data_IF_638046290186
#
_entry.id   IF_638046290186
#
_cell.length_a   1.000
_cell.length_b   1.000
_cell.length_c   1.000
_cell.angle_alpha   90.00
_cell.angle_beta   90.00
_cell.angle_gamma   90.00
#
_symmetry.space_group_name_H-M   'P 1'
#
loop_
_entity.id
_entity.type
_entity.pdbx_description
1 polymer ?
#
# COMPACT_ATOMS: atom_id res chain seq x y z
N UNK A 1 0.60 7.58 -2.25
CA UNK A 1 1.75 6.60 -1.23
C UNK A 1 3.25 7.18 -1.19
N UNK A 2 3.47 7.59 -2.18
CA UNK A 2 4.79 8.44 -2.18
C UNK A 2 5.15 9.42 -0.74
N UNK A 3 4.17 10.46 -1.06
CA UNK A 3 4.16 11.35 -0.08
C UNK A 3 3.95 10.47 1.56
N UNK A 4 3.95 9.65 1.70
CA UNK A 4 4.15 8.38 3.07
C UNK A 4 5.06 8.68 2.90
N UNK A 5 5.57 7.48 1.92
CA UNK A 5 7.03 6.79 1.87
C UNK A 5 8.20 7.79 2.22
N UNK A 6 7.95 8.59 1.63
CA UNK A 6 9.12 10.23 2.47
C UNK A 6 8.52 10.40 3.75
N UNK A 7 7.41 10.44 3.82
CA UNK A 7 7.17 11.39 5.71
C UNK A 7 7.86 10.19 6.36
N UNK A 8 7.45 8.46 6.59
CA UNK A 8 8.18 7.33 7.36
C UNK A 8 9.14 7.63 6.83
N UNK A 9 10.30 7.61 5.84
CA UNK A 9 11.60 7.18 5.45
C UNK A 9 11.59 5.64 5.19
N UNK A 10 12.60 4.91 4.75
CA UNK A 10 12.93 3.57 5.00
C UNK A 10 11.81 3.04 3.74
N UNK A 11 10.78 3.20 3.02
CA UNK A 11 9.89 3.05 2.87
C UNK A 11 9.88 2.88 1.32
N UNK A 12 9.46 1.60 0.56
CA UNK A 12 9.48 1.16 -0.58
C UNK A 12 7.88 1.63 -1.87
N UNK A 13 7.98 2.05 -2.10
CA UNK A 13 6.18 2.31 -2.73
C UNK A 13 6.20 1.25 -4.25
N UNK A 14 5.66 0.06 -4.16
CA UNK A 14 5.06 -0.67 -5.24
C UNK A 14 4.29 0.26 -6.19
N UNK A 15 4.81 0.29 -7.47
CA UNK A 15 3.80 0.96 -8.19
C UNK A 15 2.70 0.49 -8.61
N UNK A 16 1.18 0.71 -8.41
CA UNK A 16 -0.28 -0.02 -8.28
C UNK A 16 -0.61 -0.66 -10.16
N UNK A 17 0.28 0.31 -11.01
CA UNK A 17 -0.01 -0.18 -12.70
C UNK A 17 0.32 -0.85 -12.74
N UNK A 18 1.17 -2.09 -12.57
CA UNK A 18 1.95 -3.72 -12.40
C UNK A 18 0.45 -4.50 -12.93
N UNK A 19 -0.82 -4.32 -11.91
CA UNK A 19 -1.97 -5.19 -12.51
C UNK A 19 -2.77 -4.92 -13.49
N UNK A 20 -2.36 -3.71 -14.22
CA UNK A 20 -2.72 -3.85 -15.61
C UNK A 20 -1.54 -4.19 -16.81
N UNK A 21 -0.69 -5.18 -16.00
CA UNK A 21 0.66 -6.05 -17.29
C UNK A 21 -0.08 -7.33 -17.33
N UNK A 22 0.35 -7.83 -18.43
CA UNK A 22 0.08 -9.04 -18.72
C UNK A 22 1.38 -9.92 -18.48
N UNK A 23 2.17 -10.21 -19.16
CA UNK A 23 3.82 -10.26 -19.07
C UNK A 23 4.09 -10.45 -17.40
N UNK A 24 5.04 -11.45 -16.87
CA UNK A 24 5.43 -11.32 -15.87
C UNK A 24 6.47 -10.76 -15.68
N UNK A 25 7.69 -10.47 -16.18
CA UNK A 25 8.62 -9.88 -16.40
C UNK A 25 8.63 -8.42 -16.23
N UNK A 26 7.81 -8.04 -17.31
CA UNK A 26 6.91 -6.60 -17.52
C UNK A 26 6.25 -5.78 -16.24
N UNK A 27 5.27 -7.16 -15.66
CA UNK A 27 4.45 -6.76 -14.25
C UNK A 27 5.45 -6.14 -13.18
N UNK A 28 6.76 -7.47 -12.78
CA UNK A 28 7.81 -7.04 -11.99
C UNK A 28 8.64 -5.69 -12.39
N UNK A 29 8.95 -5.23 -13.63
CA UNK A 29 9.88 -4.25 -13.99
C UNK A 29 8.83 -2.44 -13.45
N UNK A 30 7.39 -2.63 -13.74
CA UNK A 30 6.52 -2.04 -13.54
C UNK A 30 6.23 -1.76 -12.11
N UNK A 31 5.84 -2.57 -11.45
CA UNK A 31 6.29 -2.64 -9.69
C UNK A 31 7.12 -2.25 -9.26
N UNK A 32 8.94 -2.06 -9.81
CA UNK A 32 9.77 -1.48 -9.19
C UNK A 32 9.94 -0.36 -9.69
N UNK A 33 8.72 -0.03 -10.26
CA UNK A 33 9.37 1.34 -11.12
C UNK A 33 9.52 2.41 -10.29
N UNK A 34 9.78 2.30 -8.97
CA UNK A 34 10.05 3.34 -8.09
C UNK A 34 10.95 3.11 -6.92
N UNK A 35 11.53 2.03 -7.55
CA UNK A 35 12.73 1.83 -6.56
C UNK A 35 12.01 1.18 -5.07
N UNK A 36 11.26 0.61 -4.83
CA UNK A 36 10.57 0.04 -4.07
C UNK A 36 11.67 -0.78 -3.09
N UNK A 37 12.30 -1.67 -4.27
CA UNK A 37 12.80 -3.09 -3.49
C UNK A 37 14.51 -2.36 -3.26
N UNK A 38 14.82 -1.40 -3.00
CA UNK A 38 16.14 -0.87 -2.64
C UNK A 38 16.34 -1.46 -1.23
N UNK A 39 17.51 -1.73 -1.08
CA UNK A 39 18.13 -2.43 0.05
C UNK A 39 18.00 -1.39 1.30
N UNK A 40 17.70 -0.02 1.29
CA UNK A 40 18.03 0.78 1.89
C UNK A 40 16.36 0.93 2.90
N UNK A 41 15.18 0.12 1.90
CA UNK A 41 14.03 0.47 2.39
C UNK A 41 13.54 -1.35 3.33
N UNK A 42 13.21 -0.90 4.57
CA UNK A 42 12.99 -1.95 5.45
C UNK A 42 11.22 -2.16 5.37
N UNK A 43 10.83 -0.91 4.99
CA UNK A 43 8.94 -1.09 5.01
C UNK A 43 9.01 -1.07 3.24
N UNK A 44 7.47 -1.92 2.87
CA UNK A 44 7.40 -1.81 1.47
C UNK A 44 5.77 -1.65 1.67
N UNK A 45 5.43 -0.82 0.59
CA UNK A 45 3.77 -0.55 0.61
C UNK A 45 3.12 -0.72 -0.74
N UNK A 46 2.27 -0.75 -1.07
CA UNK A 46 1.83 -0.77 -2.24
C UNK A 46 0.00 -1.12 -1.88
N UNK A 47 -0.28 -0.80 -3.16
CA UNK A 47 -2.09 -0.62 -3.14
C UNK A 47 -2.44 -1.56 -4.47
N UNK A 48 -3.62 -1.85 -4.86
CA UNK A 48 -4.09 -2.36 -6.16
C UNK A 48 -5.64 -2.10 -6.14
N UNK A 49 -5.93 -2.07 -7.49
CA UNK A 49 -7.22 -1.70 -7.82
C UNK A 49 -7.86 -3.35 -8.70
N UNK A 50 -8.79 -3.77 -8.51
CA UNK A 50 -8.96 -4.98 -8.35
C UNK A 50 -11.01 -4.60 -8.80
N UNK A 51 -10.63 -5.53 -10.14
CA UNK A 51 -12.08 -5.19 -11.22
C UNK A 51 -12.69 -3.65 -11.56
N UNK A 52 -11.28 -2.75 -11.17
CA UNK A 52 -11.47 -1.31 -11.81
C UNK A 52 -12.18 -0.42 -10.51
N UNK A 53 -12.75 -1.41 -9.69
CA UNK A 53 -13.55 0.16 -8.87
C UNK A 53 -13.19 -0.43 -6.98
N UNK A 54 -12.38 -1.45 -7.29
CA UNK A 54 -12.01 -1.53 -5.52
C UNK A 54 -10.58 -1.59 -5.66
N UNK A 55 -10.47 -0.49 -4.07
CA UNK A 55 -9.02 -0.48 -3.99
C UNK A 55 -8.79 -1.44 -2.46
N UNK A 56 -7.59 -2.35 -2.56
CA UNK A 56 -6.85 -2.71 -1.47
C UNK A 56 -5.78 -2.56 -1.33
N UNK A 57 -5.09 -2.71 -0.36
CA UNK A 57 -4.00 -2.55 0.49
C UNK A 57 -2.90 -3.33 0.70
N UNK A 58 -1.70 -3.81 0.62
CA UNK A 58 -0.43 -4.58 1.68
C UNK A 58 0.57 -3.42 2.22
N UNK A 59 1.17 -3.80 2.92
CA UNK A 59 1.98 -4.05 3.77
C UNK A 59 3.41 -4.34 4.02
N UNK A 60 4.14 -4.94 3.71
CA UNK A 60 5.50 -5.69 3.69
C UNK A 60 6.35 -5.08 4.94
N UNK A 61 6.98 -5.65 5.68
CA UNK A 61 8.25 -5.35 6.90
C UNK A 61 8.98 -6.67 6.64
N UNK A 62 10.06 -6.31 5.72
CA UNK A 62 11.06 -6.80 5.12
C UNK A 62 12.40 -7.63 6.40
N UNK A 63 12.14 -6.91 7.44
CA UNK A 63 12.96 -7.44 8.66
C UNK A 63 12.27 -8.42 9.11
N UNK A 64 10.82 -8.69 9.37
CA UNK A 64 9.99 -9.57 10.18
C UNK A 64 9.60 -10.75 9.22
N UNK A 65 10.03 -10.11 7.90
CA UNK A 65 9.27 -10.99 6.75
C UNK A 65 7.89 -11.13 6.70
N UNK A 66 7.40 -10.22 6.97
CA UNK A 66 5.85 -10.45 6.99
C UNK A 66 5.03 -9.52 6.01
N UNK A 67 4.28 -10.00 5.57
CA UNK A 67 3.14 -9.00 5.12
C UNK A 67 1.55 -9.13 5.41
N UNK A 68 1.29 -7.70 5.63
CA UNK A 68 0.23 -7.50 6.02
C UNK A 68 -0.82 -7.20 5.02
N UNK A 69 -1.79 -7.79 4.51
CA UNK A 69 -2.83 -7.77 3.45
C UNK A 69 -3.95 -6.98 4.72
N UNK A 70 -4.67 -5.69 3.07
CA UNK A 70 -5.93 -5.12 3.81
C UNK A 70 -6.63 -4.75 2.86
N UNK A 71 -8.05 -5.27 3.29
CA UNK A 71 -9.26 -4.65 2.20
C UNK A 71 -10.39 -4.30 3.39
N UNK A 72 -10.60 -2.95 2.99
CA UNK A 72 -11.47 -2.09 3.31
C UNK A 72 -12.87 -2.75 3.48
N UNK A 73 -13.57 -3.85 2.48
CA UNK A 73 -14.82 -4.74 2.78
C UNK A 73 -14.08 -5.76 3.37
N UNK A 74 -13.05 -5.96 3.93
CA UNK A 74 -12.74 -7.65 4.34
C UNK A 74 -13.21 -8.74 3.45
N UNK A 75 -13.44 -8.93 1.94
CA UNK A 75 -13.79 -9.83 1.44
C UNK A 75 -12.72 -10.77 0.80
N UNK A 76 -13.24 -12.10 1.62
CA UNK A 76 -12.33 -12.86 1.51
C UNK A 76 -11.80 -13.31 -0.04
N UNK A 77 -12.43 -13.63 -1.25
CA UNK A 77 -11.86 -12.92 -2.71
C UNK A 77 -11.22 -11.78 -2.57
N UNK A 78 -11.10 -10.87 -2.53
CA UNK A 78 -10.33 -9.96 -2.95
C UNK A 78 -8.86 -10.28 -1.86
N UNK A 79 -9.16 -10.78 -1.01
CA UNK A 79 -7.69 -11.13 -0.30
C UNK A 79 -6.80 -11.81 -0.47
N UNK A 80 -7.31 -12.99 -0.92
CA UNK A 80 -7.27 -14.47 -1.95
C UNK A 80 -6.48 -13.81 -3.52
N UNK A 81 -7.00 -12.99 -4.14
CA UNK A 81 -6.49 -12.28 -5.09
C UNK A 81 -5.04 -11.30 -5.11
N UNK A 82 -5.32 -10.41 -3.92
CA UNK A 82 -4.11 -9.64 -3.50
C UNK A 82 -3.23 -10.14 -2.83
N UNK A 83 -2.92 -11.56 -2.06
CA UNK A 83 -2.23 -12.25 -1.85
C UNK A 83 -1.59 -12.94 -3.09
N UNK A 84 -2.45 -13.45 -3.96
CA UNK A 84 -1.90 -13.95 -5.43
C UNK A 84 -1.21 -12.77 -6.02
N UNK A 85 -1.78 -11.93 -5.95
CA UNK A 85 -0.85 -11.15 -6.82
C UNK A 85 0.81 -10.73 -6.04
N UNK A 86 0.64 -10.42 -4.84
CA UNK A 86 1.75 -10.02 -3.94
C UNK A 86 2.71 -11.35 -4.18
N UNK A 87 2.17 -12.79 -4.11
CA UNK A 87 3.45 -14.05 -4.15
C UNK A 87 3.82 -13.71 -6.11
N UNK A 88 3.10 -13.56 -6.71
CA UNK A 88 3.64 -13.51 -8.06
C UNK A 88 4.70 -12.35 -8.85
N UNK A 89 4.24 -11.09 -7.90
CA UNK A 89 4.66 -10.14 -8.68
C UNK A 89 5.92 -9.72 -7.58
N UNK A 90 5.21 -9.06 -6.28
CA UNK A 90 6.01 -8.64 -4.96
C UNK A 90 6.94 -9.36 -5.00
N UNK A 91 6.84 -10.36 -4.25
CA UNK A 91 7.23 -10.94 -3.55
C UNK A 91 9.07 -11.78 -4.28
N UNK A 92 8.78 -12.25 -5.16
CA UNK A 92 10.19 -12.39 -6.12
C UNK A 92 11.28 -10.90 -6.28
N UNK A 93 10.97 -10.06 -5.76
CA UNK A 93 11.34 -9.10 -6.06
C UNK A 93 12.13 -8.36 -4.81
N UNK A 94 11.85 -9.33 -3.57
CA UNK A 94 12.36 -9.18 -2.16
C UNK A 94 13.73 -10.16 -1.93
N UNK A 95 14.65 -9.73 -1.93
CA UNK A 95 16.00 -10.40 -1.64
C UNK A 95 15.47 -11.35 -0.33
N UNK A 96 14.87 -11.99 -0.06
CA UNK A 96 14.77 -12.75 0.97
C UNK A 96 14.91 -14.33 0.99
N UNK A 97 15.54 -15.02 1.81
CA UNK A 97 15.73 -16.47 2.23
C UNK A 97 14.55 -17.37 1.77
N UNK A 98 13.22 -16.81 2.73
CA UNK A 98 12.16 -17.35 2.68
C UNK A 98 10.78 -16.86 2.53
N UNK A 99 10.00 -17.66 2.13
CA UNK A 99 8.48 -17.16 2.17
C UNK A 99 8.10 -16.11 2.94
N UNK A 100 7.22 -14.81 2.50
CA UNK A 100 6.51 -14.05 3.35
C UNK A 100 5.65 -14.58 4.34
N UNK A 101 5.14 -14.27 5.25
CA UNK A 101 3.99 -14.93 6.40
C UNK A 101 2.58 -13.64 6.01
N UNK A 102 1.95 -14.43 5.64
CA UNK A 102 0.78 -13.33 4.91
C UNK A 102 -0.51 -13.34 6.54
N UNK A 103 -0.55 -12.10 6.96
CA UNK A 103 -1.95 -12.37 7.62
C UNK A 103 -2.88 -10.94 7.29
N UNK A 104 -3.96 -11.41 7.49
CA UNK A 104 -5.43 -10.02 6.73
C UNK A 104 -5.44 -9.28 7.82
N UNK A 105 -5.18 -7.54 7.90
CA UNK A 105 -5.65 -7.08 9.09
C UNK A 105 -7.28 -6.40 8.90
N UNK A 106 -8.05 -6.70 10.10
CA UNK A 106 -9.83 -6.91 10.10
C UNK A 106 -9.99 -5.59 10.87
N UNK A 107 -8.87 -4.88 11.41
CA UNK A 107 -9.63 -3.93 12.35
C UNK A 107 -10.63 -2.68 11.89
N UNK A 108 -10.28 -2.33 10.75
CA UNK A 108 -10.87 -1.37 9.84
C UNK A 108 -11.80 -2.03 8.90
N UNK A 109 -13.48 -2.12 9.42
CA UNK A 109 -14.34 -2.15 8.09
C UNK A 109 -15.14 -0.91 7.42
N UNK A 110 -14.96 -1.02 6.43
CA UNK A 110 -15.47 0.17 5.25
C UNK A 110 -17.20 0.11 5.94
N UNK A 111 -17.76 1.26 5.97
CA UNK A 111 -18.74 1.66 6.23
C UNK A 111 -20.01 2.07 5.34
N UNK A 112 -19.44 2.62 4.04
CA UNK A 112 -19.65 3.03 2.47
C UNK A 112 -19.24 2.30 1.59
N UNK A 113 -19.41 3.03 0.34
CA UNK A 113 -19.10 2.06 -0.85
C UNK A 113 -18.51 2.91 -1.56
N UNK A 114 -17.38 4.33 -1.15
CA UNK A 114 -16.64 4.98 -1.72
C UNK A 114 -15.39 5.32 -1.06
N UNK A 115 -15.08 4.60 -0.25
CA UNK A 115 -13.68 5.38 0.38
C UNK A 115 -12.48 3.92 0.78
N UNK A 116 -12.94 3.00 0.10
CA UNK A 116 -11.79 1.72 -0.16
C UNK A 116 -10.38 2.63 -0.41
N UNK A 117 -10.11 3.66 -1.53
CA UNK A 117 -9.18 3.69 -1.82
C UNK A 117 -8.77 4.98 -0.12
N UNK A 118 -9.53 5.56 0.42
CA UNK A 118 -9.20 6.28 1.32
C UNK A 118 -8.77 5.46 2.79
N UNK A 119 -9.27 4.78 3.04
CA UNK A 119 -9.25 3.34 4.10
C UNK A 119 -7.46 2.54 3.40
N UNK A 120 -7.66 2.18 2.54
CA UNK A 120 -6.07 1.70 2.57
C UNK A 120 -4.85 2.79 2.67
N UNK A 121 -5.42 4.15 2.22
CA UNK A 121 -4.36 4.93 2.65
C UNK A 121 -4.39 5.22 4.47
N UNK A 122 -4.91 5.39 5.21
CA UNK A 122 -5.61 5.25 6.71
C UNK A 122 -4.56 3.92 7.26
N UNK A 123 -4.75 2.96 6.79
CA UNK A 123 -3.79 1.80 7.03
C UNK A 123 -2.56 1.70 6.95
N UNK A 124 -2.25 2.02 5.28
CA UNK A 124 -0.55 2.09 5.25
C UNK A 124 -0.27 2.85 6.27
N UNK A 125 -0.65 4.19 6.33
CA UNK A 125 -0.06 4.87 7.04
C UNK A 125 0.09 4.56 9.00
N UNK A 126 -1.12 4.38 9.30
CA UNK A 126 -1.19 4.09 10.80
C UNK A 126 -0.26 2.77 10.85
N UNK A 127 -0.32 2.05 9.43
CA UNK A 127 0.84 0.84 9.86
C UNK A 127 2.81 1.45 10.14
N UNK A 128 3.07 2.32 9.04
CA UNK A 128 4.01 2.97 9.03
C UNK A 128 4.18 3.73 10.14
N UNK A 129 3.59 4.71 11.05
CA UNK A 129 3.58 5.24 12.00
C UNK A 129 3.09 4.13 13.51
N UNK A 130 3.13 3.06 13.28
CA UNK A 130 2.68 1.92 14.38
C UNK A 130 1.35 2.60 15.51
N UNK A 131 0.84 3.06 14.67
CA UNK A 131 -0.67 4.04 15.44
C UNK A 131 -1.77 2.71 15.32
N UNK A 132 -2.23 2.32 16.49
CA UNK A 132 -3.44 1.72 16.62
C UNK A 132 -4.21 1.95 15.58
N UNK A 133 -5.37 1.56 14.96
CA UNK A 133 -6.48 1.54 14.50
C UNK A 133 -7.92 2.49 15.83
N UNK A 134 -8.12 3.49 15.30
CA UNK A 134 -9.40 4.08 16.20
C UNK A 134 -10.62 4.21 15.07
N UNK A 135 -11.69 3.85 15.46
CA UNK A 135 -13.05 3.87 15.22
C UNK A 135 -13.59 5.61 14.71
N UNK A 136 -12.65 6.38 15.88
CA UNK A 136 -12.95 8.11 15.42
C UNK A 136 -12.92 8.51 14.30
N UNK A 137 -11.95 7.60 13.66
CA UNK A 137 -11.42 8.43 12.22
C UNK A 137 -12.59 7.92 11.33
N UNK A 138 -13.30 7.16 11.23
CA UNK A 138 -14.73 7.27 10.54
C UNK A 138 -15.37 9.19 10.36
N UNK A 139 -15.34 9.36 11.46
CA UNK A 139 -15.89 11.04 11.85
C UNK A 139 -15.40 11.63 11.13
N UNK A 140 -14.25 11.05 10.38
CA UNK A 140 -13.23 12.36 9.71
C UNK A 140 -12.24 12.49 8.46
N UNK A 141 -13.92 11.68 7.47
CA UNK A 141 -13.77 10.81 6.54
C UNK A 141 -13.55 12.16 5.21
N UNK A 142 -14.28 13.37 5.47
CA UNK A 142 -13.70 14.61 5.07
C UNK A 142 -12.05 15.31 4.94
N UNK A 143 -11.67 15.54 6.32
CA UNK A 143 -10.71 16.07 6.57
C UNK A 143 -9.81 14.97 6.33
N UNK A 144 -9.40 13.79 6.54
CA UNK A 144 -8.55 12.59 6.14
C UNK A 144 -8.43 12.76 4.20
N UNK A 145 -9.64 12.66 3.34
CA UNK A 145 -9.70 13.25 2.28
C UNK A 145 -9.04 14.23 2.20
N UNK A 146 -8.97 15.73 2.40
CA UNK A 146 -8.25 16.92 2.55
C UNK A 146 -6.64 16.84 2.94
N UNK A 147 -6.71 15.90 3.88
CA UNK A 147 -5.29 15.77 4.25
C UNK A 147 -4.22 15.23 3.15
N UNK A 148 -4.89 13.88 2.82
CA UNK A 148 -3.92 13.49 2.03
C UNK A 148 -4.37 13.57 0.76
N UNK A 149 -4.82 14.46 0.44
CA UNK A 149 -4.78 15.35 -1.11
C UNK A 149 -3.66 16.33 -0.64
N UNK A 150 -3.69 17.40 0.24
CA UNK A 150 -2.57 18.50 0.72
C UNK A 150 -0.83 17.83 0.75
N UNK A 151 -1.26 16.55 1.31
CA UNK A 151 -0.17 15.95 1.23
C UNK A 151 0.42 15.46 0.31
N UNK A 152 -0.28 15.60 -1.12
CA UNK A 152 0.45 15.38 -2.48
C UNK A 152 0.51 16.52 -2.69
N UNK A 153 -0.14 17.36 -2.66
CA UNK A 153 0.57 18.95 -3.14
C UNK A 153 1.44 19.35 -2.44
N UNK A 154 1.26 18.81 -1.07
CA UNK A 154 3.09 19.55 -0.86
C UNK A 154 4.39 18.66 -1.28
N UNK A 155 4.12 17.37 -1.43
CA UNK A 155 5.01 16.51 -2.82
C UNK A 155 5.43 17.11 -3.84
N UNK A 156 4.12 17.62 -4.61
CA UNK A 156 4.40 17.88 -5.71
C UNK A 156 5.59 19.39 -5.63
N UNK A 157 5.15 20.14 -4.81
CA UNK A 157 5.55 21.72 -4.88
C UNK A 157 7.42 21.24 -4.41
N UNK A 158 7.71 20.52 -3.05
CA UNK A 158 8.88 20.06 -3.13
C UNK A 158 9.59 20.06 -3.86
N UNK A 159 8.88 18.69 -5.05
CA UNK A 159 9.54 18.18 -5.83
C UNK A 159 10.29 19.33 -7.25
N UNK A 160 9.32 20.58 -7.33
CA UNK A 160 9.46 21.38 -8.08
C UNK A 160 10.08 22.28 -7.46
N UNK A 161 10.60 22.78 -6.22
CA UNK A 161 11.49 23.90 -5.75
C UNK A 161 12.99 23.57 -5.68
N UNK A 162 13.02 22.33 -5.41
CA UNK A 162 14.11 21.63 -5.63
C UNK A 162 14.46 21.53 -6.70
N UNK A 163 14.56 22.24 -7.74
CA UNK A 163 15.46 22.49 -9.22
C UNK A 163 16.40 23.73 -9.25
#
# INVERSE_FOLDING_TARGET
MHALAIKYGETGVVSPSFAGMKEPDRKRKVANAYNAFSGTNTEIIGVLNIGGVHWVAYHIDVRAQTCRLFDPQQGTASYNELEAAVKEVVEPLLSLNSELIYYKFTSCLQEDNDNCGLWCLVILELTLGRTPWNKVLYELVPYLRLRYLGMCTSYIEEQRGGR
#
